data_IF_485615260419
#
_entry.id   IF_485615260419
#
_cell.length_a   1.000
_cell.length_b   1.000
_cell.length_c   1.000
_cell.angle_alpha   90.00
_cell.angle_beta   90.00
_cell.angle_gamma   90.00
#
_symmetry.space_group_name_H-M   'P 1'
#
loop_
_entity.id
_entity.type
_entity.pdbx_description
1 polymer ?
#
# COMPACT_ATOMS: atom_id res chain seq x y z
N UNK A 1 11.57 16.98 -12.23
CA UNK A 1 11.36 16.44 -12.38
C UNK A 1 12.28 14.90 -12.29
N UNK A 2 12.56 14.10 -11.39
CA UNK A 2 13.04 12.71 -11.32
C UNK A 2 12.42 11.49 -12.27
N UNK A 3 13.06 10.99 -13.21
CA UNK A 3 11.81 9.82 -13.64
C UNK A 3 11.98 8.73 -13.10
N UNK A 4 10.43 8.41 -12.61
CA UNK A 4 10.31 7.17 -12.16
C UNK A 4 9.66 6.82 -13.33
N UNK A 5 10.19 5.56 -13.43
CA UNK A 5 10.27 4.43 -14.33
C UNK A 5 9.18 3.00 -14.64
N UNK A 6 7.97 3.27 -15.32
CA UNK A 6 7.72 1.62 -15.63
C UNK A 6 8.54 0.76 -15.74
N UNK A 7 8.49 -0.40 -14.61
CA UNK A 7 9.59 -1.59 -15.18
C UNK A 7 8.56 -2.58 -14.78
N UNK A 8 8.66 -3.92 -15.74
CA UNK A 8 8.25 -5.22 -15.51
C UNK A 8 8.88 -6.05 -15.60
N UNK A 9 8.62 -7.22 -14.48
CA UNK A 9 9.54 -8.11 -14.17
C UNK A 9 8.57 -9.84 -13.91
N UNK A 10 8.55 -10.22 -14.55
CA UNK A 10 8.07 -11.82 -14.66
C UNK A 10 8.10 -12.82 -13.11
N UNK A 11 7.29 -12.88 -12.26
CA UNK A 11 6.96 -13.20 -10.57
C UNK A 11 6.23 -14.49 -10.64
N UNK A 12 6.50 -15.80 -10.42
CA UNK A 12 5.63 -17.01 -10.23
C UNK A 12 4.74 -17.15 -11.66
N UNK A 13 5.75 -16.70 -12.47
CA UNK A 13 4.90 -17.08 -13.92
C UNK A 13 3.89 -15.76 -14.36
N UNK A 14 3.70 -14.87 -13.72
CA UNK A 14 3.06 -13.65 -13.78
C UNK A 14 3.58 -12.64 -14.72
N UNK A 15 3.04 -11.52 -15.38
CA UNK A 15 3.95 -10.10 -15.58
C UNK A 15 2.92 -9.22 -14.49
N UNK A 16 4.29 -8.56 -13.84
CA UNK A 16 4.25 -7.65 -12.52
C UNK A 16 4.61 -6.70 -13.05
N UNK A 17 3.80 -5.18 -13.04
CA UNK A 17 3.98 -3.86 -13.58
C UNK A 17 4.80 -3.65 -12.30
N UNK A 18 5.86 -2.36 -12.04
CA UNK A 18 6.39 -1.79 -10.61
C UNK A 18 6.97 -0.36 -11.41
N UNK A 19 7.03 0.91 -10.49
CA UNK A 19 7.30 1.99 -10.86
C UNK A 19 8.50 2.33 -9.63
N UNK A 20 9.67 2.66 -10.25
CA UNK A 20 11.18 2.12 -9.90
C UNK A 20 11.75 3.89 -9.50
N UNK A 21 12.22 4.33 -8.61
CA UNK A 21 12.99 5.70 -8.68
C UNK A 21 14.15 5.06 -9.35
N UNK A 22 14.77 6.67 -10.35
CA UNK A 22 16.38 5.88 -11.02
C UNK A 22 17.04 7.08 -9.84
N UNK A 23 16.63 8.02 -9.59
CA UNK A 23 18.18 8.76 -9.06
C UNK A 23 18.82 7.97 -7.68
N UNK A 24 20.08 8.63 -7.90
CA UNK A 24 21.21 8.09 -6.84
C UNK A 24 21.72 9.26 -6.38
N UNK A 25 20.91 10.11 -5.35
CA UNK A 25 21.70 10.87 -4.37
C UNK A 25 21.82 10.34 -2.84
N UNK A 26 21.72 9.27 -2.33
CA UNK A 26 21.73 8.43 -1.18
C UNK A 26 23.29 7.91 -1.23
N UNK A 27 24.13 8.32 -0.47
CA UNK A 27 25.28 7.35 -0.24
C UNK A 27 24.90 6.00 0.29
N UNK A 28 23.63 5.45 0.91
CA UNK A 28 23.56 4.72 1.39
C UNK A 28 22.22 3.92 0.87
N UNK A 29 21.76 2.42 0.10
CA UNK A 29 21.38 1.60 -0.62
C UNK A 29 20.20 1.67 1.04
N UNK A 30 18.76 2.35 0.52
CA UNK A 30 18.06 1.33 1.19
C UNK A 30 16.91 1.23 0.95
N UNK A 31 16.59 0.04 0.35
CA UNK A 31 14.83 -0.44 -0.64
C UNK A 31 13.98 -0.19 0.16
N UNK A 32 12.89 0.95 -0.09
CA UNK A 32 11.35 1.09 0.26
C UNK A 32 10.22 0.66 -0.66
N UNK A 33 9.75 -0.15 -0.78
CA UNK A 33 8.32 -0.81 -0.71
C UNK A 33 7.18 0.22 -0.86
N UNK A 34 6.74 0.43 -1.78
CA UNK A 34 5.19 1.34 -1.72
C UNK A 34 4.49 -0.03 -1.97
N UNK A 35 2.96 -0.21 -1.62
CA UNK A 35 1.88 -1.68 -1.62
C UNK A 35 0.62 -0.69 -1.68
N UNK A 36 -0.03 -0.37 -2.48
CA UNK A 36 -1.37 0.16 -2.81
C UNK A 36 -2.48 -0.69 -2.25
N UNK A 37 -3.89 0.16 -1.90
CA UNK A 37 -4.71 -0.51 -1.62
C UNK A 37 -5.88 -1.16 -2.61
N UNK A 38 -6.89 -1.41 -2.61
CA UNK A 38 -7.78 -2.24 -2.96
C UNK A 38 -8.16 -1.79 -4.13
N UNK A 39 -8.24 -1.90 -5.30
CA UNK A 39 -8.48 -1.39 -6.65
C UNK A 39 -7.65 -0.30 -7.25
N UNK A 40 -6.89 -0.13 -6.01
CA UNK A 40 -5.76 1.08 -6.94
C UNK A 40 -4.73 0.87 -7.45
N UNK A 41 -3.62 1.26 -7.47
CA UNK A 41 -2.17 0.91 -8.53
C UNK A 41 -0.69 1.45 -7.89
N UNK A 42 -0.34 1.02 -8.66
CA UNK A 42 1.32 1.89 -7.93
C UNK A 42 1.09 3.55 -8.39
N UNK A 43 0.57 3.63 -9.68
CA UNK A 43 0.62 5.12 -9.94
C UNK A 43 -0.13 6.02 -8.95
N UNK A 44 -0.46 5.86 -7.31
CA UNK A 44 -0.81 6.38 -6.48
C UNK A 44 0.18 7.06 -5.52
N UNK A 45 1.25 6.50 -5.90
CA UNK A 45 2.57 6.99 -5.44
C UNK A 45 3.42 7.73 -6.14
N UNK A 46 2.96 8.07 -7.37
CA UNK A 46 4.19 8.81 -8.43
C UNK A 46 4.61 10.17 -7.81
N UNK A 47 3.85 11.03 -6.53
CA UNK A 47 4.07 12.19 -6.36
C UNK A 47 4.95 12.18 -4.61
N UNK A 48 5.01 10.70 -4.48
CA UNK A 48 5.77 10.80 -2.69
C UNK A 48 7.67 9.99 -3.63
N UNK A 49 7.84 9.39 -4.30
CA UNK A 49 9.37 8.96 -4.26
C UNK A 49 9.81 10.05 -4.80
N UNK A 50 9.81 11.46 -5.70
CA UNK A 50 10.74 12.37 -6.07
C UNK A 50 10.92 12.86 -4.74
N UNK A 51 10.02 13.09 -3.55
CA UNK A 51 10.49 13.54 -2.24
C UNK A 51 11.14 12.93 -1.22
N UNK A 52 11.39 11.72 -1.78
CA UNK A 52 12.20 10.72 -0.68
C UNK A 52 13.48 10.38 -1.50
N UNK A 53 13.23 10.32 -2.72
CA UNK A 53 14.65 10.01 -3.54
C UNK A 53 16.18 10.58 -3.52
N UNK A 54 15.92 11.63 -2.56
CA UNK A 54 16.95 12.36 -2.01
C UNK A 54 17.82 11.44 -0.90
N UNK A 55 16.55 10.65 0.16
CA UNK A 55 17.46 10.29 1.34
C UNK A 55 17.45 8.63 1.06
N UNK A 56 16.63 8.06 0.09
CA UNK A 56 16.69 6.68 0.15
C UNK A 56 16.74 6.06 -1.54
N UNK A 57 17.04 5.05 -1.83
CA UNK A 57 17.21 4.62 -3.19
C UNK A 57 17.40 2.81 -2.72
N UNK A 58 17.19 2.00 -3.49
CA UNK A 58 15.91 2.50 -4.84
C UNK A 58 14.50 2.18 -3.43
N UNK A 59 13.67 3.42 -4.57
CA UNK A 59 11.97 3.31 -4.11
C UNK A 59 11.41 2.64 -5.19
N UNK A 60 10.69 1.82 -4.99
CA UNK A 60 9.76 0.59 -5.46
C UNK A 60 8.02 0.35 -5.02
N UNK A 61 7.54 1.49 -6.30
CA UNK A 61 5.90 1.06 -5.71
C UNK A 61 5.29 0.04 -6.54
N UNK A 62 5.09 -1.18 -6.07
CA UNK A 62 4.51 -2.68 -6.93
C UNK A 62 2.85 -2.43 -7.48
N UNK A 63 2.30 -2.85 -8.58
CA UNK A 63 1.28 -2.60 -8.57
C UNK A 63 1.04 -4.44 -8.33
N UNK A 64 0.09 -5.04 -7.12
CA UNK A 64 -0.48 -5.86 -6.77
C UNK A 64 -0.66 -6.57 -8.17
N UNK A 65 -0.33 -8.21 -7.78
CA UNK A 65 -0.88 -8.98 -9.03
C UNK A 65 -2.47 -8.76 -9.12
N UNK A 66 -3.56 -8.87 -10.11
CA UNK A 66 -4.41 -8.65 -9.99
C UNK A 66 -5.04 -6.71 -10.09
N UNK A 67 -4.44 -6.30 -9.83
CA UNK A 67 -4.44 -4.60 -9.78
C UNK A 67 -3.16 -3.73 -10.84
N UNK A 68 -3.91 -2.92 -11.07
CA UNK A 68 -2.91 -1.55 -11.80
C UNK A 68 -2.62 -2.43 -13.27
N UNK A 69 -1.67 -2.10 -13.39
CA UNK A 69 -0.75 -2.86 -14.70
C UNK A 69 -0.08 -4.65 -14.71
N UNK A 70 -0.31 -5.00 -13.57
CA UNK A 70 0.12 -6.51 -13.38
C UNK A 70 -1.08 -7.28 -14.11
N UNK A 71 -0.84 -8.74 -14.12
CA UNK A 71 -1.36 -10.22 -14.61
C UNK A 71 -2.51 -9.80 -13.75
N UNK A 72 -4.09 -10.25 -14.06
CA UNK A 72 -5.30 -10.69 -13.46
C UNK A 72 -5.65 -12.02 -13.70
N UNK A 73 -5.26 -13.24 -13.78
CA UNK A 73 -5.71 -14.23 -13.77
C UNK A 73 -7.02 -14.71 -12.64
N UNK A 74 -7.71 -15.17 -13.41
CA UNK A 74 -9.10 -15.47 -13.05
C UNK A 74 -9.26 -16.80 -12.24
N UNK A 75 -8.14 -17.21 -12.12
CA UNK A 75 -8.04 -18.81 -11.86
C UNK A 75 -7.20 -18.72 -10.27
N UNK A 76 -6.93 -18.00 -9.78
CA UNK A 76 -6.28 -17.37 -8.52
C UNK A 76 -6.82 -16.78 -7.77
N UNK A 77 -7.13 -17.07 -6.43
CA UNK A 77 -7.55 -17.31 -5.20
C UNK A 77 -6.91 -15.57 -4.60
N UNK A 78 -6.97 -14.41 -4.52
CA UNK A 78 -6.83 -13.07 -3.73
C UNK A 78 -6.34 -13.60 -2.57
N UNK A 79 -6.09 -14.26 -1.76
CA UNK A 79 -6.14 -14.22 -0.58
C UNK A 79 -4.95 -13.36 0.29
N UNK A 80 -4.70 -13.23 1.70
CA UNK A 80 -3.81 -12.06 2.50
C UNK A 80 -2.45 -13.40 2.52
N UNK A 81 -2.52 -14.50 2.65
CA UNK A 81 -1.83 -15.34 2.82
C UNK A 81 -0.95 -15.26 1.52
N UNK A 82 -1.41 -15.31 0.11
CA UNK A 82 -1.30 -15.38 -1.40
C UNK A 82 -0.50 -13.98 -1.76
N UNK A 83 -1.29 -12.91 -1.28
CA UNK A 83 -0.38 -11.67 -1.23
C UNK A 83 0.50 -11.21 -0.29
N UNK A 84 0.75 -11.83 0.75
CA UNK A 84 1.79 -12.05 1.74
C UNK A 84 3.02 -12.53 1.22
N UNK A 85 2.78 -14.07 0.54
CA UNK A 85 3.78 -14.59 -0.08
C UNK A 85 4.57 -14.05 -1.52
N UNK A 86 3.14 -13.28 -2.02
CA UNK A 86 3.95 -12.27 -3.25
C UNK A 86 4.87 -11.47 -3.06
N UNK A 87 4.19 -10.50 -1.74
CA UNK A 87 5.40 -9.99 -2.00
C UNK A 87 6.74 -10.03 -0.94
N UNK A 88 6.76 -11.28 -0.12
CA UNK A 88 8.06 -11.51 0.31
C UNK A 88 8.86 -12.07 -1.02
N UNK A 89 8.01 -12.99 -2.09
CA UNK A 89 9.09 -12.97 -3.00
C UNK A 89 9.31 -11.73 -4.29
N UNK A 90 8.95 -10.90 -4.56
CA UNK A 90 8.67 -9.39 -4.87
C UNK A 90 10.15 -9.02 -3.84
N UNK A 91 10.29 -9.18 -2.48
CA UNK A 91 11.85 -8.51 -2.26
C UNK A 91 12.89 -9.35 -1.99
N UNK A 92 12.28 -10.23 -2.41
CA UNK A 92 13.61 -11.53 -2.61
C UNK A 92 14.02 -11.77 -4.20
N UNK A 93 13.26 -10.86 -4.99
CA UNK A 93 13.77 -10.88 -6.31
C UNK A 93 14.49 -9.56 -6.64
N UNK A 94 15.66 -10.65 -6.84
CA UNK A 94 17.30 -9.55 -6.84
C UNK A 94 17.41 -8.12 -7.85
N UNK A 95 16.47 -8.74 -8.86
CA UNK A 95 16.28 -7.87 -10.29
C UNK A 95 15.35 -6.66 -10.61
N UNK A 96 15.04 -6.66 -8.98
CA UNK A 96 14.07 -4.97 -8.92
C UNK A 96 14.86 -4.14 -7.92
N UNK A 97 15.57 -5.04 -7.08
CA UNK A 97 16.48 -3.98 -6.53
C UNK A 97 17.77 -3.54 -6.95
N UNK A 98 18.28 -4.35 -8.05
CA UNK A 98 19.61 -4.06 -8.89
C UNK A 98 19.93 -2.72 -9.49
N UNK A 99 20.71 -2.02 -9.67
CA UNK A 99 21.15 -1.13 -10.59
C UNK A 99 22.56 -1.67 -10.94
N UNK A 100 22.70 -1.50 -12.54
CA UNK A 100 23.37 -2.49 -13.47
C UNK A 100 25.06 -1.73 -12.65
N UNK A 101 25.23 -0.54 -11.98
CA UNK A 101 26.78 -1.00 -11.01
C UNK A 101 26.52 -0.76 -9.33
N UNK A 102 25.69 -1.78 -8.89
CA UNK A 102 25.41 -1.79 -7.60
C UNK A 102 26.35 -3.28 -7.11
N UNK A 103 27.51 -3.03 -6.13
CA UNK A 103 28.46 -4.33 -5.64
C UNK A 103 27.12 -5.42 -4.80
N UNK A 104 27.74 -6.45 -5.18
CA UNK A 104 27.14 -7.84 -4.63
C UNK A 104 26.39 -7.80 -3.59
N UNK A 105 26.50 -6.38 -2.29
CA UNK A 105 25.63 -6.30 -1.13
C UNK A 105 23.88 -6.68 -0.89
N UNK A 106 23.81 -7.83 -0.80
CA UNK A 106 22.39 -8.34 -0.62
C UNK A 106 21.69 -8.43 0.45
N UNK A 107 22.34 -7.59 1.36
CA UNK A 107 21.87 -7.81 2.92
C UNK A 107 20.70 -6.56 3.40
N UNK A 108 20.23 -5.82 2.60
CA UNK A 108 19.60 -4.75 2.89
C UNK A 108 18.24 -4.94 3.31
N UNK A 109 17.69 -5.06 4.14
CA UNK A 109 15.67 -4.88 4.77
C UNK A 109 15.56 -3.88 3.97
N UNK A 110 13.76 -4.38 3.99
CA UNK A 110 13.29 -3.35 3.36
C UNK A 110 12.43 -2.55 4.08
N UNK A 111 11.94 -1.07 3.73
CA UNK A 111 11.87 -0.46 4.41
C UNK A 111 10.21 -0.92 3.76
N UNK A 112 8.82 -0.86 4.29
CA UNK A 112 7.65 -1.19 3.71
C UNK A 112 6.40 0.08 3.96
N UNK A 113 5.85 0.34 2.93
CA UNK A 113 4.69 1.44 3.07
C UNK A 113 3.64 1.01 3.03
N UNK A 114 2.83 0.79 3.58
CA UNK A 114 1.62 -0.28 2.77
C UNK A 114 -0.07 1.20 3.46
N UNK A 115 -0.67 0.55 1.92
CA UNK A 115 -2.34 1.79 2.43
C UNK A 115 -3.07 0.85 2.22
N UNK A 116 -4.50 1.07 2.77
CA UNK A 116 -5.10 0.25 2.95
C UNK A 116 -5.18 -1.25 3.45
N UNK A 117 -5.55 -1.97 2.34
CA UNK A 117 -5.15 -3.15 1.87
C UNK A 117 -3.73 -4.01 1.80
N UNK A 118 -3.13 -3.04 1.01
CA UNK A 118 -1.65 -2.80 1.13
C UNK A 118 -0.98 -2.46 2.79
N UNK A 119 -1.33 -1.85 3.15
CA UNK A 119 -1.23 -2.38 5.01
C UNK A 119 -1.53 -3.34 5.74
N UNK A 120 -2.66 -3.94 5.31
CA UNK A 120 -3.07 -5.54 5.81
C UNK A 120 -1.84 -6.41 5.02
N UNK A 121 -1.69 -6.12 3.88
CA UNK A 121 -0.57 -7.20 3.34
C UNK A 121 0.96 -6.74 3.88
N UNK A 122 1.81 -5.73 4.08
CA UNK A 122 2.10 -5.15 4.48
C UNK A 122 2.97 -5.73 6.15
N UNK A 123 1.52 -5.50 7.00
CA UNK A 123 1.62 -6.02 8.62
C UNK A 123 1.79 -7.60 8.91
N UNK A 124 1.34 -8.18 7.61
CA UNK A 124 1.27 -9.37 7.31
C UNK A 124 2.78 -10.10 6.64
N UNK A 125 3.09 -9.46 6.14
CA UNK A 125 5.00 -9.89 5.78
C UNK A 125 5.48 -10.04 6.85
N UNK A 126 5.20 -8.40 7.91
CA UNK A 126 6.00 -8.02 9.20
C UNK A 126 5.44 -9.27 10.13
N UNK A 127 4.50 -10.16 10.08
CA UNK A 127 4.51 -11.23 11.54
C UNK A 127 4.93 -12.39 10.69
N UNK A 128 5.25 -12.51 9.51
CA UNK A 128 5.88 -13.88 8.44
C UNK A 128 7.05 -13.83 8.87
N UNK A 129 7.84 -12.38 7.89
CA UNK A 129 9.42 -12.20 7.73
C UNK A 129 9.71 -10.86 8.23
N UNK A 130 10.03 -11.23 9.66
CA UNK A 130 10.59 -10.25 10.31
C UNK A 130 11.93 -9.35 9.49
N UNK A 131 12.64 -10.28 9.58
CA UNK A 131 14.22 -10.43 8.92
C UNK A 131 14.29 -9.92 7.87
N UNK A 132 13.54 -9.93 6.87
CA UNK A 132 13.58 -9.26 5.11
C UNK A 132 12.79 -7.15 5.80
N UNK A 133 12.24 -7.50 6.96
CA UNK A 133 11.74 -6.04 6.84
C UNK A 133 12.45 -4.78 7.94
N UNK A 134 12.66 -3.38 8.08
CA UNK A 134 13.56 -2.72 8.22
C UNK A 134 12.80 -2.06 9.02
N UNK A 135 11.36 -1.45 8.24
CA UNK A 135 10.55 -0.66 8.78
C UNK A 135 8.97 -0.62 8.47
N UNK A 136 8.31 -0.92 9.26
CA UNK A 136 7.01 -0.78 8.81
C UNK A 136 6.20 0.52 8.84
N UNK A 137 5.38 1.43 7.69
CA UNK A 137 4.92 2.30 7.84
C UNK A 137 3.16 1.71 7.26
N UNK A 138 2.23 1.72 7.78
CA UNK A 138 0.68 1.80 7.69
C UNK A 138 -0.04 2.93 7.73
N UNK A 139 -0.73 3.44 6.15
CA UNK A 139 -1.45 4.27 6.33
C UNK A 139 -2.95 3.64 5.91
N UNK A 140 -3.87 4.05 6.71
CA UNK A 140 -5.44 3.47 6.74
C UNK A 140 -5.73 2.26 6.51
N UNK A 141 -4.65 1.77 7.19
CA UNK A 141 -4.66 0.27 7.25
C UNK A 141 -5.83 -0.57 7.79
N UNK A 142 -6.38 -1.55 6.48
CA UNK A 142 -7.09 -2.90 7.10
C UNK A 142 -6.24 -3.74 7.45
N UNK A 143 -7.10 -5.00 7.17
CA UNK A 143 -6.66 -5.97 8.73
C UNK A 143 -7.56 -5.96 10.15
N UNK A 144 -7.69 -5.48 10.76
CA UNK A 144 -8.11 -4.87 12.02
C UNK A 144 -10.03 -5.33 11.95
N UNK A 145 -10.42 -5.28 10.77
CA UNK A 145 -11.93 -5.41 10.34
C UNK A 145 -12.04 -6.57 11.02
N UNK A 146 -13.31 -6.72 11.90
CA UNK A 146 -14.16 -8.03 12.00
C UNK A 146 -14.64 -8.36 11.29
N UNK A 147 -15.91 -6.84 10.45
CA UNK A 147 -16.93 -6.59 9.60
C UNK A 147 -16.51 -5.79 8.18
N UNK A 148 -16.80 -5.64 6.78
CA UNK A 148 -16.95 -4.72 6.28
C UNK A 148 -17.34 -3.33 6.42
N UNK A 149 -17.60 -2.28 6.83
CA UNK A 149 -17.87 -1.23 6.62
C UNK A 149 -18.88 -0.73 5.59
N UNK A 150 -20.13 -0.35 5.62
CA UNK A 150 -21.34 0.18 4.70
C UNK A 150 -20.21 0.82 3.95
N UNK A 151 -19.66 1.66 4.02
CA UNK A 151 -18.75 2.63 2.96
C UNK A 151 -17.82 1.10 2.01
N UNK A 152 -17.57 0.37 2.59
CA UNK A 152 -16.33 -0.42 2.40
C UNK A 152 -17.54 -1.49 1.19
N UNK A 153 -18.72 -1.30 1.03
CA UNK A 153 -19.48 -2.65 0.53
C UNK A 153 -19.81 -1.83 -0.38
N UNK A 154 -20.42 -0.58 0.20
CA UNK A 154 -20.70 0.52 -1.19
C UNK A 154 -19.41 0.56 -2.07
N UNK A 155 -18.39 0.30 -2.25
CA UNK A 155 -16.82 0.50 -2.59
C UNK A 155 -17.45 -0.86 -3.49
N UNK A 156 -17.14 -2.18 -2.84
CA UNK A 156 -17.77 -3.49 -3.59
C UNK A 156 -18.86 -3.68 -4.85
N UNK A 157 -19.84 -2.75 -4.41
CA UNK A 157 -20.85 -2.26 -5.42
C UNK A 157 -20.55 -1.61 -6.61
N UNK A 158 -20.05 -0.14 -6.03
CA UNK A 158 -19.16 0.42 -7.19
C UNK A 158 -18.07 -0.29 -8.17
N UNK A 159 -17.52 -1.16 -7.76
CA UNK A 159 -16.80 -2.13 -8.51
C UNK A 159 -17.38 -3.09 -9.55
N UNK A 160 -18.02 -3.35 -8.72
CA UNK A 160 -18.59 -4.65 -9.50
C UNK A 160 -19.66 -3.98 -10.71
N UNK A 161 -20.48 -2.54 -10.64
CA UNK A 161 -21.55 -2.19 -11.32
C UNK A 161 -20.71 -0.54 -11.62
N UNK A 162 -19.56 -0.43 -12.20
CA UNK A 162 -18.88 0.96 -12.10
C UNK A 162 -20.08 1.85 -13.44
N UNK A 163 -20.37 2.66 -12.39
CA UNK A 163 -20.74 3.88 -13.16
C UNK A 163 -19.85 4.99 -12.86
N UNK A 164 -19.69 6.22 -13.26
CA UNK A 164 -19.12 7.76 -12.81
C UNK A 164 -19.96 7.92 -11.77
N UNK A 165 -20.98 7.95 -11.55
CA UNK A 165 -21.51 8.46 -10.39
C UNK A 165 -22.05 7.67 -9.51
N UNK A 166 -22.11 6.01 -9.51
CA UNK A 166 -21.76 5.02 -7.89
C UNK A 166 -20.04 5.33 -7.52
N UNK A 167 -19.22 5.36 -8.78
CA UNK A 167 -17.78 5.72 -8.25
C UNK A 167 -17.05 6.60 -7.49
N UNK A 168 -18.10 7.88 -7.91
CA UNK A 168 -18.14 9.47 -7.71
C UNK A 168 -18.50 9.44 -6.36
N UNK A 169 -19.44 8.74 -5.48
CA UNK A 169 -20.09 8.92 -4.36
C UNK A 169 -20.11 8.11 -3.53
N UNK A 170 -19.15 7.25 -4.07
CA UNK A 170 -18.44 6.14 -2.96
C UNK A 170 -16.64 7.00 -2.66
N UNK A 171 -16.34 7.79 -3.62
CA UNK A 171 -14.88 8.30 -3.44
C UNK A 171 -15.29 9.68 -2.67
N UNK A 172 -16.37 10.29 -2.61
CA UNK A 172 -16.79 12.01 -2.29
C UNK A 172 -16.55 11.07 -0.78
N UNK A 173 -17.59 10.26 -0.13
CA UNK A 173 -17.63 9.68 1.05
C UNK A 173 -15.86 9.49 2.04
N UNK A 174 -15.14 8.56 0.62
CA UNK A 174 -13.90 8.44 1.10
C UNK A 174 -13.24 9.77 1.73
N UNK A 175 -12.93 10.74 0.99
CA UNK A 175 -12.45 12.00 1.77
C UNK A 175 -13.02 12.35 2.47
N UNK A 176 -11.88 13.21 3.63
CA UNK A 176 -12.34 14.31 4.59
C UNK A 176 -12.72 15.96 4.08
N UNK A 177 -12.21 16.09 2.57
CA UNK A 177 -12.68 17.03 2.32
C UNK A 177 -13.53 16.48 0.48
N UNK A 178 -15.20 16.39 0.15
CA UNK A 178 -15.22 16.24 -1.08
C UNK A 178 -14.90 16.90 -2.00
N UNK A 179 -14.57 18.16 -2.17
CA UNK A 179 -14.30 18.82 -3.04
C UNK A 179 -13.00 18.64 -3.57
N UNK A 180 -12.09 17.99 -3.17
CA UNK A 180 -10.70 17.27 -3.32
C UNK A 180 -11.00 16.18 -4.53
N UNK A 181 -12.16 15.35 -4.78
CA UNK A 181 -12.04 14.70 -5.62
C UNK A 181 -11.70 15.04 -6.98
N UNK A 182 -10.49 14.97 -7.60
CA UNK A 182 -10.79 15.19 -9.09
C UNK A 182 -11.22 13.95 -9.73
N UNK A 183 -12.07 14.43 -10.78
CA UNK A 183 -12.88 13.53 -11.88
C UNK A 183 -12.07 12.08 -12.11
N UNK A 184 -10.86 12.73 -13.16
CA UNK A 184 -9.53 11.99 -13.36
C UNK A 184 -9.75 10.42 -13.23
N UNK A 185 -9.89 11.08 -11.52
CA UNK A 185 -9.65 9.96 -10.51
C UNK A 185 -10.88 8.63 -10.69
N UNK A 186 -12.21 9.06 -10.64
CA UNK A 186 -13.33 8.58 -10.87
C UNK A 186 -13.12 7.54 -12.40
N UNK A 187 -12.33 8.53 -13.60
CA UNK A 187 -12.30 7.81 -14.52
C UNK A 187 -11.70 6.57 -15.18
N UNK A 188 -10.40 7.06 -14.20
CA UNK A 188 -9.66 6.11 -13.76
C UNK A 188 -9.48 4.78 -13.05
N UNK A 189 -9.96 4.99 -12.35
CA UNK A 189 -10.58 3.77 -11.48
C UNK A 189 -11.73 2.99 -12.59
N UNK A 190 -12.82 3.70 -13.12
CA UNK A 190 -13.80 2.88 -13.89
C UNK A 190 -13.33 2.25 -15.32
N UNK A 191 -11.89 2.78 -15.90
CA UNK A 191 -10.77 2.30 -16.85
C UNK A 191 -10.04 0.71 -16.55
N UNK A 192 -9.73 1.39 -15.08
CA UNK A 192 -8.84 -0.10 -14.63
C UNK A 192 -10.13 -1.51 -14.14
N UNK A 193 -10.92 -1.13 -13.57
CA UNK A 193 -11.87 -1.88 -13.22
C UNK A 193 -12.78 -3.37 -14.17
N UNK A 194 -12.68 -2.68 -15.34
CA UNK A 194 -13.07 -2.82 -16.44
C UNK A 194 -12.31 -3.97 -17.43
N UNK A 195 -11.27 -3.78 -16.71
CA UNK A 195 -10.17 -4.59 -17.59
C UNK A 195 -10.60 -6.23 -17.46
N UNK A 196 -10.07 -6.98 -18.29
CA UNK A 196 -10.29 -8.34 -18.79
C UNK A 196 -9.83 -8.73 -16.68
N UNK A 197 -10.32 -9.55 -15.98
CA UNK A 197 -10.15 -10.22 -15.03
C UNK A 197 -10.10 -8.77 -13.60
N UNK A 198 -10.14 -7.59 -13.73
CA UNK A 198 -10.09 -6.85 -13.02
C UNK A 198 -11.07 -7.09 -11.74
N UNK A 199 -12.31 -7.07 -12.31
CA UNK A 199 -13.57 -7.40 -11.05
C UNK A 199 -13.67 -8.61 -10.53
N UNK A 200 -13.56 -9.36 -11.31
CA UNK A 200 -12.41 -10.99 -10.19
C UNK A 200 -12.04 -10.90 -9.18
N UNK A 201 -10.57 -10.14 -9.61
CA UNK A 201 -9.42 -9.83 -8.27
C UNK A 201 -9.90 -8.88 -7.35
N UNK A 202 -11.00 -8.01 -7.87
CA UNK A 202 -11.35 -7.06 -6.64
C UNK A 202 -12.12 -7.48 -5.56
N UNK A 203 -13.20 -8.56 -6.23
CA UNK A 203 -14.41 -9.09 -5.46
C UNK A 203 -13.62 -10.28 -4.54
N UNK A 204 -12.79 -10.76 -5.37
CA UNK A 204 -11.65 -12.01 -4.36
C UNK A 204 -10.73 -11.36 -3.22
N UNK A 205 -10.07 -10.28 -3.61
CA UNK A 205 -9.37 -9.69 -2.50
C UNK A 205 -10.24 -9.11 -1.82
N UNK A 206 -11.32 -8.72 -1.93
CA UNK A 206 -12.46 -7.86 -1.12
C UNK A 206 -12.93 -9.22 0.47
N UNK A 207 -13.64 -9.90 -0.73
CA UNK A 207 -13.97 -10.80 0.67
C UNK A 207 -12.87 -11.66 1.32
N UNK A 208 -11.80 -11.74 0.52
CA UNK A 208 -10.29 -12.93 1.81
C UNK A 208 -10.15 -11.89 2.89
N UNK A 209 -10.02 -10.64 1.78
CA UNK A 209 -9.98 -9.80 3.19
C UNK A 209 -10.52 -9.28 3.94
N UNK A 210 -11.98 -9.21 4.18
CA UNK A 210 -12.97 -9.06 4.96
C UNK A 210 -13.30 -10.19 5.75
N UNK A 211 -12.89 -11.65 5.13
CA UNK A 211 -13.11 -12.53 6.29
C UNK A 211 -12.19 -13.04 6.87
N UNK A 212 -11.15 -12.08 7.01
CA UNK A 212 -9.99 -12.32 7.99
C UNK A 212 -10.03 -11.04 8.35
N UNK A 213 -9.02 -11.20 9.86
CA UNK A 213 -8.43 -10.12 10.25
C UNK A 213 -7.31 -10.53 11.19
N UNK A 214 -6.14 -9.50 11.21
CA UNK A 214 -5.34 -9.85 12.36
C UNK A 214 -5.59 -9.88 14.15
N UNK A 215 -5.38 -10.78 14.26
CA UNK A 215 -5.73 -10.94 15.99
C UNK A 215 -4.82 -9.97 16.45
N UNK A 216 -4.82 -9.10 17.49
CA UNK A 216 -3.30 -8.20 18.23
C UNK A 216 -2.28 -9.32 19.19
N UNK A 217 -2.50 -10.43 19.33
CA UNK A 217 -1.28 -11.62 18.83
C UNK A 217 -0.46 -11.69 18.34
N UNK A 218 -1.11 -11.79 17.23
CA UNK A 218 -0.49 -11.53 15.98
C UNK A 218 0.06 -10.32 16.23
N UNK A 219 0.23 -9.58 15.66
CA UNK A 219 0.57 -8.18 15.74
C UNK A 219 1.94 -7.76 16.90
N UNK A 220 1.39 -8.65 17.68
CA UNK A 220 2.31 -8.38 19.33
C UNK A 220 3.78 -9.56 19.12
N UNK A 221 3.78 -10.42 18.10
CA UNK A 221 4.93 -11.20 17.80
C UNK A 221 6.04 -10.62 16.75
N UNK A 222 5.49 -9.07 16.41
CA UNK A 222 6.51 -8.16 15.83
C UNK A 222 7.23 -7.72 16.28
N UNK A 223 8.49 -7.83 17.26
CA UNK A 223 9.25 -7.77 18.61
C UNK A 223 10.49 -6.12 18.22
N UNK A 224 11.01 -6.35 17.14
CA UNK A 224 12.17 -5.35 16.88
C UNK A 224 11.53 -4.31 15.39
N UNK A 225 10.47 -4.56 14.89
CA UNK A 225 10.44 -3.45 13.61
C UNK A 225 9.37 -2.30 14.02
N UNK A 226 10.55 -0.80 14.14
CA UNK A 226 9.37 0.16 14.07
C UNK A 226 8.62 0.17 13.32
N UNK A 227 7.83 0.72 13.60
CA UNK A 227 5.99 1.15 12.95
C UNK A 227 5.76 2.63 13.06
N UNK A 228 5.11 2.49 11.78
CA UNK A 228 4.69 4.23 11.77
C UNK A 228 3.32 4.12 11.21
N UNK A 229 2.06 4.57 11.89
CA UNK A 229 0.46 4.55 11.64
C UNK A 229 -0.11 5.72 11.38
N UNK A 230 -0.33 5.94 9.93
CA UNK A 230 -0.99 7.34 9.47
C UNK A 230 -2.52 6.96 9.73
N UNK A 231 -3.51 8.01 9.67
CA UNK A 231 -4.85 7.72 9.53
C UNK A 231 -5.48 8.64 9.25
N UNK A 232 -6.44 9.24 8.83
CA UNK A 232 -7.40 9.88 8.62
C UNK A 232 -8.33 10.49 9.68
N UNK A 233 -8.61 11.36 10.34
CA UNK A 233 -9.61 11.35 11.06
C UNK A 233 -10.77 10.88 10.78
N UNK A 234 -11.41 11.70 9.66
CA UNK A 234 -12.37 11.36 8.98
C UNK A 234 -12.44 9.74 8.45
N UNK A 235 -11.84 8.89 8.21
CA UNK A 235 -12.52 8.02 7.43
C UNK A 235 -12.83 7.14 8.20
N UNK A 236 -14.18 6.83 7.03
CA UNK A 236 -15.26 6.24 6.88
C UNK A 236 -15.42 5.16 6.52
N UNK A 237 -14.24 4.82 5.82
CA UNK A 237 -14.35 3.26 5.04
C UNK A 237 -13.27 2.32 5.88
N UNK A 238 -12.51 3.05 7.16
CA UNK A 238 -11.56 2.20 7.54
C UNK A 238 -11.49 3.19 9.04
N UNK A 239 -12.46 3.03 10.27
CA UNK A 239 -12.49 3.85 11.05
C UNK A 239 -11.28 4.10 11.99
N UNK A 240 -10.97 5.19 12.35
CA UNK A 240 -9.94 5.68 13.14
C UNK A 240 -9.08 4.69 14.42
N UNK A 241 -10.41 3.88 14.98
CA UNK A 241 -11.03 3.17 15.96
C UNK A 241 -9.48 1.90 15.40
N UNK A 242 -9.70 1.22 14.36
CA UNK A 242 -8.78 0.17 13.95
C UNK A 242 -7.19 0.62 13.55
N UNK A 243 -6.97 2.26 13.49
CA UNK A 243 -5.34 2.38 13.39
C UNK A 243 -5.00 2.71 15.34
N UNK A 244 -5.86 3.03 16.02
CA UNK A 244 -5.77 2.85 17.64
C UNK A 244 -5.34 1.42 18.18
N UNK A 245 -5.93 0.49 17.46
CA UNK A 245 -5.82 -1.22 17.86
C UNK A 245 -4.46 -1.53 17.32
N UNK A 246 -3.99 -0.96 15.86
CA UNK A 246 -2.75 -1.21 15.15
C UNK A 246 -1.60 -1.01 16.60
N UNK A 247 -1.62 0.19 16.87
CA UNK A 247 -0.73 0.70 17.59
C UNK A 247 -0.82 0.40 19.29
N UNK A 248 -1.93 0.16 20.03
CA UNK A 248 -1.92 -0.59 20.95
C UNK A 248 -1.45 -2.25 20.43
N UNK A 249 -1.45 -2.76 19.48
CA UNK A 249 -0.65 -4.25 19.30
C UNK A 249 0.67 -4.15 19.32
N UNK A 250 1.32 -3.59 18.52
CA UNK A 250 2.32 -2.98 18.14
C UNK A 250 3.81 -2.81 19.08
N UNK A 251 4.56 -3.23 19.74
CA UNK A 251 5.41 -2.58 20.65
C UNK A 251 6.05 -1.32 20.40
N UNK A 252 6.39 -1.07 18.99
CA UNK A 252 7.48 -0.43 18.71
C UNK A 252 6.67 0.82 17.40
N UNK A 253 5.49 1.35 18.07
CA UNK A 253 4.73 1.70 17.00
C UNK A 253 4.49 3.32 17.37
N UNK A 254 3.97 4.54 16.33
CA UNK A 254 3.92 5.95 16.56
C UNK A 254 2.51 5.97 15.61
N UNK A 255 1.72 6.34 16.49
CA UNK A 255 0.07 6.75 15.79
C UNK A 255 0.50 8.41 15.96
N UNK A 256 0.00 8.31 14.22
CA UNK A 256 -0.40 9.90 13.60
C UNK A 256 -1.52 10.16 13.11
N UNK A 257 -2.47 11.11 13.70
CA UNK A 257 -3.96 11.29 13.15
C UNK A 257 -3.88 12.34 12.50
N UNK A 258 -4.46 12.41 11.19
CA UNK A 258 -4.32 13.67 10.44
C UNK A 258 -5.97 14.31 10.29
N UNK A 259 -5.96 15.04 10.65
CA UNK A 259 -7.07 15.79 11.08
C UNK A 259 -7.77 16.48 9.72
N UNK A 260 -9.05 16.71 9.66
CA UNK A 260 -9.79 16.94 7.95
C UNK A 260 -9.38 16.43 6.92
N UNK A 261 -9.14 14.45 6.84
CA UNK A 261 -8.70 13.97 6.21
C UNK A 261 -9.55 12.44 6.53
N UNK A 262 -9.28 11.98 5.03
CA UNK A 262 -10.29 10.50 4.94
C UNK A 262 -9.30 9.72 4.90
N UNK A 263 -9.68 8.76 3.86
CA UNK A 263 -9.22 7.44 3.65
C UNK A 263 -7.75 7.60 2.89
N UNK A 264 -7.18 8.54 2.31
CA UNK A 264 -5.68 8.81 1.46
C UNK A 264 -5.52 9.98 1.88
N UNK A 265 -5.05 10.21 3.30
CA UNK A 265 -4.29 11.85 3.59
C UNK A 265 -3.26 11.71 3.20
N UNK A 266 -2.50 11.17 2.26
CA UNK A 266 -1.37 11.68 1.35
C UNK A 266 -2.02 11.99 0.41
N UNK A 267 -3.25 11.99 -0.47
CA UNK A 267 -3.78 12.72 -1.66
C UNK A 267 -4.26 14.13 -0.76
N UNK A 268 -4.64 13.85 0.14
CA UNK A 268 -5.58 14.77 1.19
C UNK A 268 -4.48 16.75 1.71
N UNK A 269 -3.33 15.72 2.08
CA UNK A 269 -2.73 16.94 2.90
C UNK A 269 -1.04 16.22 2.52
N UNK A 270 -0.82 15.79 1.18
CA UNK A 270 0.70 15.67 0.74
C UNK A 270 2.35 16.29 1.30
N UNK A 271 2.10 17.22 1.39
CA UNK A 271 3.30 17.68 2.18
C UNK A 271 3.69 17.20 3.51
N UNK A 272 2.14 17.47 4.22
CA UNK A 272 2.65 17.25 6.12
C UNK A 272 2.63 15.21 5.87
N UNK A 273 1.84 14.57 5.47
CA UNK A 273 2.04 13.39 5.29
C UNK A 273 3.63 12.63 4.92
N UNK A 274 4.41 12.90 4.24
CA UNK A 274 5.53 12.76 3.59
C UNK A 274 6.55 13.42 4.40
N UNK A 275 6.40 14.86 5.67
CA UNK A 275 7.38 15.29 6.33
C UNK A 275 7.22 13.84 7.53
N UNK A 276 6.04 13.85 7.46
CA UNK A 276 5.94 12.86 9.06
C UNK A 276 6.43 11.41 8.37
N UNK A 277 6.34 10.73 7.09
CA UNK A 277 6.89 9.16 6.65
C UNK A 277 8.38 9.38 6.35
N UNK A 278 9.01 10.68 6.09
CA UNK A 278 10.91 11.17 5.71
C UNK A 278 11.03 11.15 7.64
N UNK A 279 10.88 11.92 8.33
CA UNK A 279 11.43 12.04 9.72
C UNK A 279 11.27 10.85 10.30
N UNK A 280 10.34 9.38 10.04
CA UNK A 280 10.21 8.10 10.52
C UNK A 280 11.66 7.43 9.39
N UNK A 281 11.39 7.57 8.88
CA UNK A 281 12.28 6.54 7.60
C UNK A 281 13.65 6.96 7.95
N UNK A 282 13.75 8.52 8.01
CA UNK A 282 15.33 8.66 8.02
C UNK A 282 15.96 8.51 9.45
N UNK A 283 14.86 8.75 10.57
CA UNK A 283 15.64 8.16 12.25
C UNK A 283 16.03 7.35 12.16
N UNK A 284 16.99 6.82 12.92
CA UNK A 284 18.16 5.31 13.02
C UNK A 284 17.84 4.87 14.37
N UNK A 285 16.81 5.23 15.26
CA UNK A 285 16.27 4.82 16.65
C UNK A 285 15.50 3.75 16.51
#
# INVERSE_FOLDING_TARGET
>A
MEEVKENKVILNGFEIRYLKSEKRNSSKKKNILFIHGLGSSSDRWLDIPDALSRYFHPIVAVDLIGFGGSDKPITLDYTIEYFSKFIRDFIDCKQIWRNDDDSDDDSCKTMIVGHSLGGYIAAKVAIEAQDLIEKLVLIDSSGMLKEPTPLLEQYLNAALNPSFENVKNVFEQMLGNPALLHPMLVDAFIKRINLAGAKYAFKSAFENSTRKYIESSELQRIENIPALIICGAADKLIPVAHSKRFNEALKHSQLQIVENTGHAPFSEKPSMVFDIMRIFLTNNK
#
